data_IF_993545009010
#
_entry.id   IF_993545009010
#
_cell.length_a   1.000
_cell.length_b   1.000
_cell.length_c   1.000
_cell.angle_alpha   90.00
_cell.angle_beta   90.00
_cell.angle_gamma   90.00
#
_symmetry.space_group_name_H-M   'P 1'
#
loop_
_entity.id
_entity.type
_entity.pdbx_description
1 polymer ?
#
# COMPACT_ATOMS: atom_id res chain seq x y z
N UNK A 1 10.70 10.47 17.43
CA UNK A 1 10.16 9.86 16.30
C UNK A 1 9.23 9.97 15.81
N UNK A 2 9.00 10.35 15.05
CA UNK A 2 7.47 10.48 14.87
C UNK A 2 7.07 9.46 13.37
N UNK A 3 6.44 8.39 14.04
CA UNK A 3 5.70 7.63 12.90
C UNK A 3 4.62 8.36 11.74
N UNK A 4 4.87 8.26 10.67
CA UNK A 4 4.47 8.85 9.58
C UNK A 4 3.57 8.09 9.29
N UNK A 5 1.99 8.21 9.25
CA UNK A 5 1.22 7.48 8.87
C UNK A 5 0.33 8.81 7.87
N UNK A 6 -0.85 7.52 6.78
CA UNK A 6 -1.28 8.38 6.19
C UNK A 6 -2.53 7.04 6.28
N UNK A 7 -4.04 7.83 6.34
CA UNK A 7 -5.01 7.02 6.18
C UNK A 7 -6.36 7.97 5.60
N UNK A 8 -6.82 6.71 4.75
CA UNK A 8 -7.76 7.84 3.54
C UNK A 8 -8.08 6.24 3.04
N UNK A 9 -10.07 6.83 3.05
CA UNK A 9 -11.14 6.04 2.01
C UNK A 9 -10.65 6.03 0.85
N UNK A 10 -11.04 4.85 0.13
CA UNK A 10 -10.12 4.35 -0.87
C UNK A 10 -11.58 3.75 -1.30
N UNK A 11 -12.63 4.31 -3.06
CA UNK A 11 -13.44 3.86 -3.96
C UNK A 11 -12.90 3.51 -5.52
N UNK A 12 -12.79 2.48 -5.74
CA UNK A 12 -12.40 2.08 -7.08
C UNK A 12 -13.73 2.09 -7.75
N UNK A 13 -14.43 2.97 -8.49
CA UNK A 13 -15.18 3.48 -9.08
C UNK A 13 -16.19 2.34 -10.00
N UNK A 14 -15.45 0.96 -10.16
CA UNK A 14 -15.87 0.29 -11.41
C UNK A 14 -16.22 -0.59 -10.35
N UNK A 15 -15.95 -1.28 -9.46
CA UNK A 15 -16.41 -2.46 -8.83
C UNK A 15 -16.99 -3.01 -7.10
N UNK A 16 -17.51 -1.63 -6.75
CA UNK A 16 -17.91 -1.29 -5.16
C UNK A 16 -18.74 0.36 -5.08
N UNK A 17 -19.95 -0.07 -4.30
CA UNK A 17 -20.61 1.24 -3.66
C UNK A 17 -20.15 1.77 -2.65
N UNK A 18 -19.74 0.70 -1.74
CA UNK A 18 -18.72 1.32 -1.10
C UNK A 18 -17.73 1.68 -0.85
N UNK A 19 -16.63 2.57 0.02
CA UNK A 19 -15.80 3.00 0.48
C UNK A 19 -14.91 1.92 1.26
N UNK A 20 -13.53 1.06 0.81
CA UNK A 20 -12.55 0.51 1.85
C UNK A 20 -12.21 1.74 2.14
N UNK A 21 -11.27 1.09 3.40
CA UNK A 21 -10.44 1.87 4.21
C UNK A 21 -8.95 1.85 4.37
N UNK A 22 -8.15 2.60 3.91
CA UNK A 22 -6.96 2.36 4.07
C UNK A 22 -5.45 2.63 4.84
N UNK A 23 -4.96 1.88 5.35
CA UNK A 23 -3.45 3.15 6.51
C UNK A 23 -2.51 2.60 5.61
N UNK A 24 -1.52 3.55 5.62
CA UNK A 24 -0.15 3.22 5.21
C UNK A 24 0.82 3.72 6.55
N UNK A 25 1.43 3.03 6.75
CA UNK A 25 2.57 3.12 8.01
C UNK A 25 3.71 3.63 7.55
N UNK A 26 4.95 4.26 7.75
CA UNK A 26 6.37 4.32 7.49
C UNK A 26 7.06 4.53 8.89
N UNK A 27 8.00 3.46 8.68
CA UNK A 27 8.20 2.55 10.45
C UNK A 27 9.84 3.08 9.94
N UNK A 28 10.70 3.70 11.06
CA UNK A 28 12.26 3.65 10.70
C UNK A 28 12.34 1.93 10.40
N UNK A 29 13.57 2.00 9.93
CA UNK A 29 14.13 0.29 9.33
C UNK A 29 15.63 0.44 9.77
N UNK A 30 16.63 0.29 10.21
CA UNK A 30 17.85 -0.11 10.30
C UNK A 30 18.22 0.14 8.81
N UNK A 31 17.86 -0.62 7.88
CA UNK A 31 18.25 -0.58 5.88
C UNK A 31 17.25 0.11 5.29
N UNK A 32 16.98 1.47 6.24
CA UNK A 32 15.79 2.36 5.43
C UNK A 32 14.47 2.34 6.09
N UNK A 33 13.35 1.98 5.37
CA UNK A 33 12.06 2.38 5.84
C UNK A 33 11.18 1.72 5.69
N UNK A 34 10.45 0.70 6.91
CA UNK A 34 9.50 -0.45 6.66
C UNK A 34 8.45 0.26 6.31
N UNK A 35 7.45 -0.13 4.97
CA UNK A 35 6.33 0.60 4.77
C UNK A 35 5.45 -0.60 4.75
N UNK A 36 3.88 -0.33 5.87
CA UNK A 36 3.01 -1.20 6.33
C UNK A 36 1.83 -0.66 5.52
N UNK A 37 0.95 -1.46 4.46
CA UNK A 37 -0.32 -0.89 4.57
C UNK A 37 -1.30 -2.09 4.44
N UNK A 38 -2.11 -1.16 5.72
CA UNK A 38 -3.42 -2.49 5.85
C UNK A 38 -4.37 -1.81 5.33
N UNK A 39 -5.30 -2.68 4.79
CA UNK A 39 -6.25 -2.36 3.23
C UNK A 39 -8.18 -2.74 4.10
N UNK A 40 -8.34 -2.49 4.50
CA UNK A 40 -9.84 -3.26 5.43
C UNK A 40 -10.95 -2.55 4.65
N UNK A 41 -12.40 -2.95 5.27
CA UNK A 41 -13.48 -2.86 5.13
C UNK A 41 -13.65 -2.99 3.26
N UNK A 42 -13.71 -4.05 2.85
CA UNK A 42 -13.71 -4.47 1.37
C UNK A 42 -15.23 -4.83 1.46
N UNK A 43 -15.81 -4.53 0.43
CA UNK A 43 -17.89 -4.87 -0.11
C UNK A 43 -17.67 -6.37 -0.02
N UNK A 44 -16.26 -7.11 -0.33
CA UNK A 44 -16.43 -8.39 -0.16
C UNK A 44 -14.86 -9.00 0.15
N UNK A 45 -14.92 -10.72 -0.41
CA UNK A 45 -14.09 -11.38 -0.52
C UNK A 45 -13.21 -10.90 -1.73
N UNK A 46 -13.96 -11.44 -2.94
CA UNK A 46 -13.29 -11.36 -4.32
C UNK A 46 -12.56 -9.86 -4.61
N UNK A 47 -13.37 -8.99 -3.81
CA UNK A 47 -12.61 -7.30 -4.11
C UNK A 47 -11.27 -7.26 -3.16
N UNK A 48 -11.15 -7.87 -2.21
CA UNK A 48 -9.76 -7.93 -1.31
C UNK A 48 -9.13 -8.70 -1.54
N UNK A 49 -9.52 -9.19 -2.34
CA UNK A 49 -8.21 -10.15 -3.16
C UNK A 49 -7.53 -9.80 -4.27
N UNK A 50 -8.57 -9.40 -5.34
CA UNK A 50 -8.17 -8.30 -6.49
C UNK A 50 -7.30 -7.38 -5.33
N UNK A 51 -7.68 -6.91 -4.53
CA UNK A 51 -6.56 -5.91 -3.73
C UNK A 51 -5.29 -6.27 -3.65
N UNK A 52 -4.90 -7.31 -2.96
CA UNK A 52 -4.20 -8.37 -2.65
C UNK A 52 -2.86 -8.58 -4.15
N UNK A 53 -3.55 -8.68 -4.80
CA UNK A 53 -3.02 -9.14 -6.23
C UNK A 53 -2.27 -7.71 -6.70
N UNK A 54 -3.09 -6.58 -6.75
CA UNK A 54 -2.68 -5.05 -7.00
C UNK A 54 -1.39 -4.45 -6.44
N UNK A 55 -1.96 -4.80 -4.89
CA UNK A 55 -0.71 -4.64 -3.57
C UNK A 55 0.32 -5.12 -3.97
N UNK A 56 0.43 -6.37 -4.58
CA UNK A 56 1.95 -7.01 -4.55
C UNK A 56 2.61 -6.65 -5.89
N UNK A 57 1.61 -6.15 -6.84
CA UNK A 57 2.32 -5.75 -8.23
C UNK A 57 2.77 -4.43 -7.64
N UNK A 58 1.97 -3.75 -7.19
CA UNK A 58 2.52 -2.07 -6.77
C UNK A 58 3.84 -2.06 -5.99
N UNK A 59 4.26 -3.08 -4.87
CA UNK A 59 5.23 -2.82 -3.80
C UNK A 59 6.78 -3.20 -5.00
N UNK A 60 6.09 -4.76 -5.72
CA UNK A 60 7.15 -5.28 -6.53
C UNK A 60 7.44 -4.22 -7.69
N UNK A 61 7.47 -3.19 -7.90
CA UNK A 61 7.34 -2.24 -8.59
C UNK A 61 8.11 -0.96 -7.71
N UNK A 62 8.01 -0.62 -6.48
CA UNK A 62 8.09 0.23 -5.93
C UNK A 62 9.93 0.14 -4.95
N UNK A 63 10.09 -1.09 -4.95
CA UNK A 63 11.05 -2.23 -5.12
C UNK A 63 12.01 -1.44 -5.82
N UNK A 64 11.76 -2.60 -7.18
CA UNK A 64 12.55 -1.60 -8.25
C UNK A 64 12.61 -0.57 -8.36
N UNK A 65 12.02 0.23 -8.50
CA UNK A 65 11.91 1.43 -8.25
C UNK A 65 13.15 2.62 -7.47
N UNK A 66 13.05 2.03 -6.53
CA UNK A 66 13.87 2.85 -5.30
C UNK A 66 15.20 1.57 -5.52
N UNK A 67 15.64 0.50 -5.69
CA UNK A 67 16.98 0.26 -5.98
C UNK A 67 17.28 0.47 -7.30
N UNK A 68 16.65 1.12 -8.26
CA UNK A 68 16.87 1.53 -9.51
C UNK A 68 17.92 2.91 -9.23
N UNK A 69 17.21 4.05 -8.30
CA UNK A 69 17.64 5.28 -8.01
C UNK A 69 18.49 4.95 -6.93
N UNK A 70 18.65 4.09 -6.53
CA UNK A 70 20.18 3.65 -4.95
C UNK A 70 21.29 3.71 -6.24
N UNK A 71 21.22 2.67 -7.28
CA UNK A 71 22.16 2.40 -8.02
C UNK A 71 22.70 3.25 -9.20
N UNK A 72 22.12 4.56 -9.04
CA UNK A 72 22.23 5.70 -10.11
C UNK A 72 23.46 6.98 -9.43
N UNK A 73 23.97 6.07 -8.62
CA UNK A 73 25.02 7.19 -7.86
C UNK A 73 26.03 6.98 -8.59
#
# INVERSE_FOLDING_TARGET
>A
MRDRALSYTWKLGTHSTESSLLHVVFLDHPDGTEVRIHHERFGDAAVRDEHALGWRGCLGKLERFVADATMSV
#
